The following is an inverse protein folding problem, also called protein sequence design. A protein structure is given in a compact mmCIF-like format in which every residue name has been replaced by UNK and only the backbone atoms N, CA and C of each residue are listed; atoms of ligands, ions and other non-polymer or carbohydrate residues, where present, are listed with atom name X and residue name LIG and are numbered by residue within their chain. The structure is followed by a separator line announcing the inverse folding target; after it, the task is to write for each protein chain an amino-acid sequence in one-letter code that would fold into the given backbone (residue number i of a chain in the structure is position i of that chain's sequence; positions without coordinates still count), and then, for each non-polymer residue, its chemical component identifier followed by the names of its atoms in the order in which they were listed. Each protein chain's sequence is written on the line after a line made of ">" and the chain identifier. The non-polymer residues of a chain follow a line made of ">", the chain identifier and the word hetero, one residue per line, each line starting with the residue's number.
data_IF_276472515811
#
_entry.id   IF_276472515811
#
_cell.length_a   1.000
_cell.length_b   1.000
_cell.length_c   1.000
_cell.angle_alpha   90.00
_cell.angle_beta   90.00
_cell.angle_gamma   90.00
#
_symmetry.space_group_name_H-M   'P 1'
#
loop_
_entity.id
_entity.type
_entity.pdbx_description
1 polymer ?
#
# COMPACT_ATOMS: atom_id res chain seq x y z
N UNK A 1 -13.94 16.64 51.12
CA UNK A 1 -12.54 16.60 50.15
C UNK A 1 -12.63 15.06 49.77
N UNK A 2 -12.67 14.68 48.61
CA UNK A 2 -12.74 13.50 47.64
C UNK A 2 -12.87 13.67 46.36
N UNK A 3 -11.30 14.43 45.18
CA UNK A 3 -11.81 13.70 44.47
C UNK A 3 -10.66 12.41 43.91
N UNK A 4 -11.25 12.15 42.69
CA UNK A 4 -10.80 10.58 42.47
C UNK A 4 -11.22 9.60 41.63
N UNK A 5 -12.29 10.37 40.28
CA UNK A 5 -12.02 9.59 39.10
C UNK A 5 -11.57 11.00 37.82
N UNK A 6 -11.31 10.47 36.35
CA UNK A 6 -10.40 10.65 35.57
C UNK A 6 -9.48 10.95 35.42
N UNK A 7 -8.69 9.31 34.61
CA UNK A 7 -7.53 9.00 33.86
C UNK A 7 -7.34 7.85 34.35
N UNK A 8 -7.96 7.17 33.58
CA UNK A 8 -7.22 5.80 33.06
C UNK A 8 -8.20 4.68 31.77
N UNK A 9 -8.62 5.17 30.96
CA UNK A 9 -9.33 4.58 29.69
C UNK A 9 -8.96 5.37 28.05
N UNK A 10 -7.59 6.02 28.04
CA UNK A 10 -7.41 6.16 26.94
C UNK A 10 -6.32 5.57 26.61
N UNK A 11 -6.00 4.89 27.58
CA UNK A 11 -4.39 4.36 26.93
C UNK A 11 -4.65 2.76 26.63
N UNK A 12 -5.42 1.58 27.23
CA UNK A 12 -6.20 0.59 27.23
C UNK A 12 -6.25 0.42 25.24
N UNK A 13 -7.13 1.76 24.63
CA UNK A 13 -7.78 1.71 23.60
C UNK A 13 -6.19 1.61 22.50
N UNK A 14 -5.36 2.05 22.72
CA UNK A 14 -4.23 2.71 21.74
C UNK A 14 -3.20 1.19 21.71
N UNK A 15 -3.40 0.35 22.95
CA UNK A 15 -2.64 -0.43 23.11
C UNK A 15 -3.20 -1.88 22.34
N UNK A 16 -4.82 -1.73 22.24
CA UNK A 16 -5.88 -2.55 21.88
C UNK A 16 -5.33 -2.68 20.34
N UNK A 17 -5.76 -1.24 19.25
CA UNK A 17 -5.29 -1.01 17.69
C UNK A 17 -4.14 -1.41 17.75
N UNK A 18 -2.68 -1.02 18.48
CA UNK A 18 -1.55 -1.45 18.13
C UNK A 18 -1.85 -3.30 17.49
N UNK A 19 -1.92 -3.66 18.41
CA UNK A 19 -2.69 -5.38 18.45
C UNK A 19 -2.92 -5.73 17.10
N UNK A 20 -4.31 -5.51 17.29
CA UNK A 20 -5.17 -5.43 16.25
C UNK A 20 -4.73 -5.42 14.77
N UNK A 21 -3.54 -4.02 14.65
CA UNK A 21 -3.01 -3.80 13.65
C UNK A 21 -1.93 -4.47 13.45
N UNK A 22 -1.20 -5.30 14.19
CA UNK A 22 -0.20 -6.38 13.87
C UNK A 22 -1.22 -7.56 13.85
N UNK A 23 -1.83 -8.25 14.63
CA UNK A 23 -2.80 -9.25 13.95
C UNK A 23 -3.58 -9.33 12.53
N UNK A 24 -4.19 -8.23 12.04
CA UNK A 24 -4.31 -7.69 10.70
C UNK A 24 -3.26 -7.90 9.54
N UNK A 25 -1.87 -7.13 10.18
CA UNK A 25 -0.61 -7.54 9.48
C UNK A 25 -0.28 -9.01 8.89
N UNK A 26 -0.54 -9.32 10.01
CA UNK A 26 -0.56 -11.20 10.01
C UNK A 26 -1.21 -12.15 8.90
N UNK A 27 -2.53 -11.25 8.26
CA UNK A 27 -3.26 -12.09 7.77
C UNK A 27 -3.16 -12.21 6.31
N UNK A 28 -2.15 -13.03 6.39
CA UNK A 28 -2.46 -13.44 4.64
C UNK A 28 -3.22 -14.36 3.90
N UNK A 29 -3.42 -13.53 2.54
CA UNK A 29 -4.29 -14.47 1.53
C UNK A 29 -3.66 -15.47 1.94
N UNK A 30 -4.87 -16.62 1.54
CA UNK A 30 -4.80 -18.09 1.09
C UNK A 30 -5.74 -18.79 -0.14
N UNK A 31 -5.84 -19.45 -0.43
CA UNK A 31 -6.89 -20.26 -1.43
C UNK A 31 -7.96 -19.86 -0.66
N UNK A 32 -8.26 -20.31 0.56
CA UNK A 32 -9.44 -20.04 1.16
C UNK A 32 -9.85 -18.45 1.72
N UNK A 33 -8.95 -17.64 1.81
CA UNK A 33 -9.55 -16.57 1.92
C UNK A 33 -8.97 -15.64 0.80
N UNK A 34 -8.84 -15.16 -0.66
CA UNK A 34 -8.11 -14.99 -1.33
C UNK A 34 -8.06 -12.97 -1.15
N UNK A 35 -8.85 -12.90 -1.04
CA UNK A 35 -9.82 -11.35 -0.69
C UNK A 35 -9.03 -10.74 0.52
N UNK A 36 -8.44 -11.44 1.76
CA UNK A 36 -7.68 -10.80 2.73
C UNK A 36 -6.77 -9.87 2.40
N UNK A 37 -6.36 -10.16 1.59
CA UNK A 37 -4.59 -8.83 1.17
C UNK A 37 -5.80 -7.78 0.86
N UNK A 38 -6.21 -7.41 -0.44
CA UNK A 38 -6.83 -6.17 -0.59
C UNK A 38 -8.01 -6.03 0.11
N UNK A 39 -8.42 -6.45 1.58
CA UNK A 39 -9.61 -5.78 1.94
C UNK A 39 -8.58 -5.37 3.52
N UNK A 40 -7.46 -5.72 3.99
CA UNK A 40 -6.39 -5.07 4.82
C UNK A 40 -6.19 -3.93 4.33
N UNK A 41 -5.06 -3.85 3.00
CA UNK A 41 -4.77 -2.61 2.19
C UNK A 41 -5.98 -1.70 2.30
N UNK A 42 -7.37 -2.19 1.53
CA UNK A 42 -8.78 -1.42 1.82
C UNK A 42 -8.62 -0.58 3.03
N UNK A 43 -8.62 -1.32 4.09
CA UNK A 43 -8.51 -0.37 5.24
C UNK A 43 -7.18 0.32 6.23
N UNK A 44 -6.27 -0.44 5.62
CA UNK A 44 -5.25 0.74 6.03
C UNK A 44 -5.21 2.08 5.40
N UNK A 45 -5.30 1.39 4.08
CA UNK A 45 -5.42 3.13 2.64
C UNK A 45 -6.87 3.96 3.65
N UNK A 46 -7.51 3.37 3.76
CA UNK A 46 -8.98 4.54 4.37
C UNK A 46 -8.37 5.18 5.97
N UNK A 47 -7.87 4.54 6.64
CA UNK A 47 -7.07 4.68 7.94
C UNK A 47 -6.45 5.78 7.65
N UNK A 48 -4.84 5.74 6.74
CA UNK A 48 -4.31 7.05 6.04
C UNK A 48 -4.81 8.28 5.37
N UNK A 49 -6.04 7.89 4.81
CA UNK A 49 -7.30 9.01 3.69
C UNK A 49 -7.99 9.85 5.06
N UNK A 50 -8.00 9.03 6.49
CA UNK A 50 -8.83 9.41 7.40
C UNK A 50 -8.03 10.76 8.07
N UNK A 51 -6.83 10.78 7.93
CA UNK A 51 -5.91 11.71 8.31
C UNK A 51 -5.64 12.22 10.41
N UNK A 52 -6.08 11.31 10.52
CA UNK A 52 -6.57 11.20 12.28
C UNK A 52 -4.95 11.24 12.99
N UNK A 53 -4.35 10.68 11.97
CA UNK A 53 -2.21 10.46 12.16
C UNK A 53 -1.80 11.53 10.99
N UNK A 54 -0.51 11.60 11.17
CA UNK A 54 0.31 11.97 9.97
C UNK A 54 0.46 10.63 8.63
N UNK A 55 0.18 11.05 7.70
CA UNK A 55 0.14 10.30 6.54
C UNK A 55 1.65 9.80 6.40
N UNK A 56 1.66 8.25 6.33
CA UNK A 56 2.99 7.21 6.71
C UNK A 56 2.49 6.49 5.14
N UNK A 57 3.37 6.70 4.06
CA UNK A 57 3.21 5.99 2.91
C UNK A 57 4.04 4.21 2.61
N UNK A 58 4.14 3.92 4.25
CA UNK A 58 4.71 2.84 4.57
C UNK A 58 4.02 1.46 3.75
N UNK A 59 2.76 1.08 4.29
CA UNK A 59 1.90 -0.05 3.37
C UNK A 59 1.65 0.67 2.08
N UNK A 60 1.77 1.66 1.83
CA UNK A 60 1.20 1.31 0.01
C UNK A 60 2.85 1.06 -0.72
N UNK A 61 3.97 1.38 -0.11
CA UNK A 61 5.33 1.17 -0.63
C UNK A 61 5.53 -0.43 -0.38
N UNK A 62 4.76 -1.00 0.43
CA UNK A 62 5.02 -2.42 0.72
C UNK A 62 4.14 -2.91 -0.39
N UNK A 63 2.88 -2.65 -0.68
CA UNK A 63 1.74 -3.06 -1.29
C UNK A 63 2.40 -3.65 -2.60
N UNK A 64 2.65 -2.10 -3.20
CA UNK A 64 3.32 -1.96 -4.63
C UNK A 64 4.93 -2.74 -4.81
N UNK A 65 5.51 -2.98 -3.59
CA UNK A 65 6.68 -3.78 -4.23
C UNK A 65 6.45 -5.30 -4.44
N UNK A 66 5.35 -5.60 -3.20
CA UNK A 66 5.30 -7.34 -3.85
C UNK A 66 4.14 -7.55 -4.49
N UNK A 67 3.30 -5.99 -5.36
CA UNK A 67 2.62 -6.67 -6.81
C UNK A 67 3.68 -6.36 -7.81
N UNK A 68 4.94 -5.12 -7.93
CA UNK A 68 5.29 -4.97 -9.42
C UNK A 68 6.73 -5.07 -9.26
N UNK A 69 7.47 -4.69 -8.06
CA UNK A 69 9.28 -4.92 -7.53
C UNK A 69 9.30 -6.72 -7.50
N UNK A 70 8.88 -7.09 -6.82
CA UNK A 70 8.98 -8.38 -6.58
C UNK A 70 8.88 -9.80 -7.25
N UNK A 71 9.77 -10.96 -7.73
CA UNK A 71 9.47 -11.72 -8.38
C UNK A 71 8.25 -12.73 -8.07
N UNK A 72 7.58 -13.24 -9.22
CA UNK A 72 6.51 -14.15 -8.69
C UNK A 72 7.35 -15.53 -8.05
N UNK A 73 8.45 -15.84 -8.52
CA UNK A 73 9.18 -17.22 -8.00
C UNK A 73 9.45 -16.82 -6.38
N UNK A 74 9.99 -15.66 -6.09
CA UNK A 74 10.12 -15.74 -4.66
C UNK A 74 9.33 -15.62 -3.20
N UNK A 75 7.45 -15.85 -4.38
CA UNK A 75 6.49 -15.89 -3.15
C UNK A 75 6.65 -17.44 -2.50
N UNK A 76 6.71 -17.07 -0.80
CA UNK A 76 6.71 -18.12 -0.11
C UNK A 76 5.91 -19.21 0.22
N UNK A 77 4.32 -18.40 -0.44
CA UNK A 77 3.34 -19.59 -0.25
C UNK A 77 2.52 -19.16 -1.03
N UNK A 78 2.55 -19.68 -2.68
CA UNK A 78 2.11 -19.24 -3.98
C UNK A 78 0.27 -20.34 -4.04
N UNK A 79 -0.28 -19.11 -3.90
CA UNK A 79 -1.51 -19.93 -5.08
C UNK A 79 -2.27 -19.19 -6.05
N UNK A 80 -3.58 -19.95 -6.64
CA UNK A 80 -3.59 -19.72 -7.90
C UNK A 80 -4.50 -18.08 -7.54
N UNK A 81 -4.07 -17.11 -8.43
CA UNK A 81 -5.06 -15.76 -8.14
C UNK A 81 -3.39 -14.77 -7.03
N UNK A 82 -3.06 -15.42 -6.34
CA UNK A 82 -1.96 -14.32 -5.54
C UNK A 82 -1.65 -13.34 -6.18
N UNK A 83 -0.83 -13.18 -7.70
CA UNK A 83 -0.67 -12.09 -8.07
C UNK A 83 -1.65 -11.09 -7.88
N UNK A 84 -2.56 -11.27 -8.66
CA UNK A 84 -4.17 -10.43 -8.90
C UNK A 84 -4.26 -10.14 -6.95
N UNK A 85 -4.00 -11.02 -6.33
CA UNK A 85 -4.55 -10.25 -5.02
C UNK A 85 -3.45 -9.13 -4.76
N UNK A 86 -2.49 -9.51 -5.17
CA UNK A 86 -1.37 -8.10 -4.77
C UNK A 86 -1.44 -6.92 -5.74
N UNK A 87 -2.36 -7.22 -7.00
CA UNK A 87 -2.43 -5.89 -7.56
C UNK A 87 -3.46 -5.51 -7.28
N UNK A 88 -4.68 -5.73 -6.50
CA UNK A 88 -6.13 -5.22 -5.71
C UNK A 88 -5.50 -4.58 -4.90
N UNK A 89 -4.68 -5.39 -3.91
CA UNK A 89 -4.11 -4.27 -2.80
C UNK A 89 -3.30 -3.37 -2.94
N UNK A 90 -2.51 -3.36 -4.13
CA UNK A 90 -1.97 -2.26 -4.29
C UNK A 90 -2.70 -1.21 -4.77
N UNK A 91 -3.85 -1.81 -5.76
CA UNK A 91 -4.31 -0.50 -5.70
C UNK A 91 -5.23 0.62 -5.07
N UNK A 92 -5.88 -0.62 -3.83
CA UNK A 92 -6.27 0.17 -2.59
C UNK A 92 -5.92 1.38 -2.22
N UNK A 93 -4.50 1.66 -2.35
CA UNK A 93 -3.83 2.69 -1.67
C UNK A 93 -4.14 4.44 -3.03
N UNK A 94 -3.61 3.42 -4.20
CA UNK A 94 -3.76 4.54 -5.26
C UNK A 94 -5.46 5.12 -5.06
N UNK A 95 -6.66 4.17 -4.51
CA UNK A 95 -7.90 4.40 -4.58
C UNK A 95 -8.12 5.11 -3.78
N UNK A 96 -7.50 5.36 -2.27
CA UNK A 96 -8.67 5.64 -1.42
C UNK A 96 -7.42 6.95 -0.72
N UNK A 97 -5.85 6.69 -0.62
CA UNK A 97 -5.12 7.64 -0.23
C UNK A 97 -3.78 8.11 -1.86
N UNK A 98 -3.95 7.86 -2.28
CA UNK A 98 -3.09 8.11 -3.69
C UNK A 98 -2.48 9.60 -3.98
N UNK A 99 -3.74 10.25 -3.79
CA UNK A 99 -2.87 11.71 -3.78
C UNK A 99 -1.86 12.59 -2.29
N UNK A 100 -2.30 11.90 -1.03
CA UNK A 100 -1.20 12.21 -0.27
C UNK A 100 -0.04 11.46 -0.35
N UNK A 101 -0.01 9.87 -1.40
CA UNK A 101 0.99 9.16 -1.51
C UNK A 101 1.99 10.03 -2.16
N UNK A 102 1.68 10.31 -3.57
CA UNK A 102 1.61 11.40 -4.40
C UNK A 102 2.45 12.66 -3.77
N UNK A 103 2.34 13.29 -3.14
CA UNK A 103 2.54 14.56 -2.08
C UNK A 103 3.81 13.74 -1.91
N UNK A 104 4.41 12.79 -0.96
CA UNK A 104 5.50 12.56 -0.75
C UNK A 104 6.46 12.12 -1.97
N UNK A 105 5.78 12.03 -3.31
CA UNK A 105 6.62 11.65 -4.60
C UNK A 105 7.08 13.21 -4.43
N UNK A 106 6.47 13.94 -4.37
CA UNK A 106 6.71 15.56 -4.31
C UNK A 106 7.93 16.18 -3.88
N UNK A 107 7.95 15.68 -2.35
CA UNK A 107 8.30 16.39 -1.47
C UNK A 107 9.10 15.17 -0.73
N UNK A 108 10.19 15.05 -1.53
CA UNK A 108 11.21 13.26 -0.79
C UNK A 108 11.49 13.78 0.47
N UNK A 109 11.62 13.27 1.45
CA UNK A 109 11.70 13.04 3.00
C UNK A 109 13.12 12.63 3.08
N UNK A 110 14.04 13.71 3.53
CA UNK A 110 15.17 12.47 4.21
C UNK A 110 15.09 11.70 4.95
N UNK A 111 14.95 10.87 4.22
CA UNK A 111 15.14 9.23 4.72
C UNK A 111 15.77 8.82 5.96
N UNK A 112 15.67 8.41 7.71
CA UNK A 112 16.18 7.53 8.45
C UNK A 112 17.04 6.27 7.70
N UNK A 113 18.41 5.87 8.28
CA UNK A 113 18.69 4.68 7.86
C UNK A 113 17.69 3.65 7.99
N UNK A 114 16.71 3.73 9.16
CA UNK A 114 15.34 2.73 9.51
C UNK A 114 14.46 2.65 8.45
N UNK A 115 14.28 4.10 8.02
CA UNK A 115 13.01 4.22 7.07
C UNK A 115 13.60 3.43 6.05
N UNK A 116 14.49 4.15 5.18
CA UNK A 116 15.23 3.43 3.99
C UNK A 116 15.64 2.14 3.79
N UNK A 117 15.84 1.36 4.70
CA UNK A 117 15.55 -0.25 4.76
C UNK A 117 14.21 -0.45 4.89
N UNK A 118 13.14 -0.11 5.46
CA UNK A 118 11.67 -0.88 5.74
C UNK A 118 11.13 -0.38 3.83
N UNK A 119 12.20 0.91 3.09
CA UNK A 119 11.65 0.93 1.91
C UNK A 119 12.18 0.83 0.51
N UNK A 120 13.35 -0.17 1.04
CA UNK A 120 13.58 -0.60 0.12
C UNK A 120 13.28 -1.53 -1.10
N UNK A 121 13.43 -1.40 -2.35
CA UNK A 121 12.99 -1.45 -3.66
C UNK A 121 13.39 -2.88 -3.69
N UNK A 122 12.14 -3.45 -4.14
CA UNK A 122 11.94 -5.20 -4.65
C UNK A 122 13.22 -5.13 -6.01
N UNK A 123 13.64 -6.41 -6.64
CA UNK A 123 14.79 -7.00 -7.66
C UNK A 123 14.57 -6.49 -8.59
N UNK A 124 12.95 -6.00 -8.75
CA UNK A 124 12.55 -5.80 -10.44
C UNK A 124 12.84 -4.05 -10.28
N UNK A 125 13.04 -3.30 -9.22
CA UNK A 125 13.11 -2.39 -9.75
C UNK A 125 14.26 -2.04 -9.20
N UNK A 126 15.30 -0.42 -10.13
CA UNK A 126 16.34 -0.84 -10.16
C UNK A 126 16.89 0.84 -9.41
N UNK A 127 16.43 1.42 -9.24
CA UNK A 127 16.11 2.89 -8.82
C UNK A 127 16.49 3.06 -7.23
N UNK A 128 16.40 4.22 -6.52
CA UNK A 128 16.35 5.09 -5.35
C UNK A 128 15.74 4.57 -4.54
N UNK A 129 16.14 4.01 -3.25
CA UNK A 129 14.89 3.50 -2.11
C UNK A 129 13.98 5.03 -1.77
N UNK A 130 14.27 5.95 -2.58
CA UNK A 130 13.02 6.90 -1.97
C UNK A 130 11.76 6.56 -2.77
N UNK A 131 10.76 7.38 -2.65
CA UNK A 131 9.45 7.49 -2.97
C UNK A 131 9.47 8.29 -3.95
N UNK A 132 10.22 8.01 -5.17
CA UNK A 132 10.81 8.99 -6.43
C UNK A 132 9.42 8.82 -7.64
N UNK A 133 9.67 9.73 -8.62
CA UNK A 133 8.56 9.51 -9.90
C UNK A 133 8.71 8.82 -9.79
N UNK A 134 10.11 8.33 -10.66
CA UNK A 134 10.63 7.51 -11.28
C UNK A 134 10.20 5.93 -10.36
N UNK A 135 9.74 5.74 -9.53
CA UNK A 135 9.57 4.57 -8.58
C UNK A 135 7.95 4.43 -9.18
N UNK A 136 7.34 5.49 -8.95
CA UNK A 136 5.58 6.36 -8.80
C UNK A 136 5.33 5.73 -10.57
N UNK A 137 6.34 6.23 -11.25
CA UNK A 137 6.03 5.24 -12.73
C UNK A 137 6.10 3.94 -12.89
N UNK A 138 7.09 3.69 -12.43
CA UNK A 138 7.43 2.14 -12.36
C UNK A 138 5.81 1.40 -12.08
N UNK A 139 5.36 1.57 -10.83
CA UNK A 139 4.51 0.77 -10.48
C UNK A 139 2.94 1.30 -11.22
N UNK A 140 3.08 2.66 -11.91
CA UNK A 140 1.91 2.96 -13.05
C UNK A 140 1.98 1.86 -14.27
N UNK A 141 3.23 2.08 -14.58
CA UNK A 141 3.22 0.95 -15.45
C UNK A 141 3.16 -0.58 -15.33
N UNK A 142 3.55 -1.05 -13.98
CA UNK A 142 3.02 -2.44 -13.58
C UNK A 142 1.50 -2.49 -13.71
N UNK A 143 0.79 -1.08 -12.88
CA UNK A 143 -0.66 -1.88 -13.05
C UNK A 143 -1.32 -1.65 -14.57
N UNK A 144 -0.69 -0.77 -16.26
CA UNK A 144 -0.94 -0.83 -17.23
C UNK A 144 -0.85 -2.50 -17.58
N UNK A 145 0.34 -2.75 -17.77
CA UNK A 145 0.47 -4.42 -17.55
C UNK A 145 -0.40 -5.37 -17.04
N UNK A 146 -0.91 -4.98 -16.14
CA UNK A 146 -1.74 -6.04 -15.09
C UNK A 146 -3.31 -5.91 -15.89
N UNK A 147 -3.46 -4.42 -16.29
CA UNK A 147 -4.79 -4.37 -16.85
C UNK A 147 -5.05 -4.46 -18.05
N UNK A 148 -3.86 -5.15 -18.73
CA UNK A 148 -3.15 -5.48 -20.06
C UNK A 148 -3.54 -7.01 -20.28
N UNK A 149 -3.12 -8.18 -18.85
CA UNK A 149 -3.12 -9.08 -18.94
C UNK A 149 -4.53 -10.14 -19.48
N UNK A 150 -4.65 -10.63 -20.15
CA UNK A 150 -5.78 -11.55 -20.98
C UNK A 150 -5.70 -12.64 -19.95
N UNK A 151 -4.89 -13.27 -18.96
CA UNK A 151 -4.61 -14.12 -18.16
C UNK A 151 -5.84 -13.86 -16.84
N UNK A 152 -5.84 -12.70 -16.41
CA UNK A 152 -6.26 -11.61 -15.15
C UNK A 152 -7.39 -11.81 -15.11
N UNK A 153 -8.30 -11.92 -14.12
CA UNK A 153 -10.15 -11.85 -14.30
C UNK A 153 -10.45 -10.25 -14.33
N UNK A 154 -11.34 -9.92 -14.37
CA UNK A 154 -11.89 -8.76 -15.04
C UNK A 154 -11.90 -7.57 -14.64
N UNK A 155 -12.07 -8.24 -13.11
CA UNK A 155 -12.36 -6.96 -12.14
C UNK A 155 -10.65 -6.87 -11.51
N UNK A 156 -9.93 -7.68 -11.84
CA UNK A 156 -8.55 -7.30 -11.42
C UNK A 156 -7.77 -6.53 -12.21
N UNK A 157 -7.96 -6.26 -13.52
CA UNK A 157 -7.90 -5.77 -15.10
C UNK A 157 -8.77 -3.88 -14.80
N UNK A 158 -9.67 -4.13 -14.48
CA UNK A 158 -10.47 -3.01 -14.55
C UNK A 158 -9.99 -2.39 -13.42
N UNK A 159 -9.55 -2.44 -11.82
CA UNK A 159 -9.52 -1.77 -10.83
C UNK A 159 -7.79 -1.61 -11.14
N UNK A 160 -6.73 -2.33 -11.74
CA UNK A 160 -6.00 -2.51 -12.22
C UNK A 160 -5.97 -0.54 -13.57
N UNK A 161 -6.36 -0.78 -14.26
CA UNK A 161 -6.41 0.35 -15.30
C UNK A 161 -7.17 1.22 -14.68
N UNK A 162 -7.93 1.58 -13.51
CA UNK A 162 -8.68 2.88 -12.91
C UNK A 162 -7.64 3.44 -12.08
N UNK A 163 -6.54 2.22 -11.41
CA UNK A 163 -5.22 2.60 -10.35
C UNK A 163 -4.57 3.65 -11.30
N UNK A 164 -4.09 3.08 -12.66
CA UNK A 164 -2.92 3.58 -12.94
C UNK A 164 -3.81 4.88 -14.11
N UNK A 165 -4.87 5.44 -14.06
CA UNK A 165 -5.76 6.62 -14.48
C UNK A 165 -5.59 7.59 -13.47
N UNK A 166 -5.82 6.97 -12.55
CA UNK A 166 -5.73 7.91 -10.98
C UNK A 166 -4.16 8.38 -10.50
N UNK A 167 -3.28 7.34 -10.82
CA UNK A 167 -1.75 8.16 -10.98
C UNK A 167 -1.42 9.00 -11.82
N UNK A 168 -2.11 8.78 -13.36
CA UNK A 168 -1.68 9.57 -13.88
C UNK A 168 -2.12 10.54 -14.20
N UNK A 169 -3.53 10.96 -13.28
CA UNK A 169 -3.88 12.10 -13.28
C UNK A 169 -3.29 12.73 -12.10
N UNK A 170 -2.85 12.50 -11.02
CA UNK A 170 -2.08 13.36 -9.53
C UNK A 170 -0.83 13.40 -10.90
N UNK A 171 -0.11 12.65 -11.23
CA UNK A 171 0.92 13.59 -11.93
C UNK A 171 1.05 14.18 -12.75
N UNK A 172 -0.15 14.62 -13.78
CA UNK A 172 -0.34 15.40 -14.80
C UNK A 172 -0.95 16.92 -13.68
N UNK A 173 -1.77 16.62 -12.79
CA UNK A 173 -2.28 18.10 -11.91
C UNK A 173 -1.75 18.19 -11.23
N UNK A 174 -0.35 17.72 -10.72
CA UNK A 174 0.24 17.93 -9.26
C UNK A 174 1.99 18.44 -10.09
N UNK A 175 2.10 17.76 -10.94
CA UNK A 175 3.29 18.51 -11.75
C UNK A 175 3.15 19.88 -12.34
N UNK A 176 3.67 20.85 -11.70
CA UNK A 176 3.97 22.31 -12.53
C UNK A 176 5.06 22.28 -13.15
#
# INVERSE_FOLDING_TARGET
>A
MKEGLWTDNTTRECDSVSSVSRKLSEMRPDESNPSAWPNINAFFARERDSHIRPHSPLFAIWAMRDAFESRPEDEKCPFNGIQEQKILAAAQHILWDGQDLFNHVLSPQRLSPETMQRWQPGPLYTGDHSLSLDRWRFWRTGFLGAAGTAGFESECRDVAARAARMMEAFEQNLLF
#
